data_IF_070211109201
#
_entry.id   IF_070211109201
#
_cell.length_a   1.000
_cell.length_b   1.000
_cell.length_c   1.000
_cell.angle_alpha   90.00
_cell.angle_beta   90.00
_cell.angle_gamma   90.00
#
_symmetry.space_group_name_H-M   'P 1'
#
loop_
_entity.id
_entity.type
_entity.pdbx_description
1 polymer ?
#
# COMPACT_ATOMS: atom_id res chain seq x y z
N UNK A 1 16.61 29.96 11.74
CA UNK A 1 16.43 29.06 12.21
C UNK A 1 15.70 28.25 11.89
N UNK A 2 14.29 28.36 11.23
CA UNK A 2 13.55 28.09 9.67
C UNK A 2 14.61 26.80 8.97
N UNK A 3 15.61 26.85 8.27
CA UNK A 3 15.85 25.74 7.68
C UNK A 3 16.08 24.34 8.31
N UNK A 4 16.65 24.94 9.64
CA UNK A 4 17.45 23.83 10.34
C UNK A 4 16.29 23.09 11.07
N UNK A 5 14.49 24.01 11.28
CA UNK A 5 13.59 23.24 11.45
C UNK A 5 12.97 22.28 10.71
N UNK A 6 12.93 22.66 9.05
CA UNK A 6 12.50 21.46 8.82
C UNK A 6 13.36 20.73 8.16
N UNK A 7 14.57 20.60 8.09
CA UNK A 7 15.53 19.41 8.34
C UNK A 7 15.25 18.53 9.68
N UNK A 8 15.25 18.84 10.65
CA UNK A 8 14.48 18.38 11.95
C UNK A 8 13.22 17.64 11.69
N UNK A 9 12.43 17.81 10.65
CA UNK A 9 10.89 17.28 10.74
C UNK A 9 11.31 16.41 9.84
N UNK A 10 12.20 16.52 8.64
CA UNK A 10 12.32 15.27 7.88
C UNK A 10 13.03 14.07 8.96
N UNK A 11 14.06 14.56 9.73
CA UNK A 11 14.89 13.24 10.11
C UNK A 11 14.10 12.66 11.36
N UNK A 12 12.45 13.20 11.60
CA UNK A 12 11.60 12.86 12.63
C UNK A 12 10.85 12.31 11.74
N UNK A 13 10.44 12.41 10.50
CA UNK A 13 10.03 11.60 9.93
C UNK A 13 10.38 10.67 8.88
N UNK A 14 11.37 10.41 8.98
CA UNK A 14 12.36 9.13 8.26
C UNK A 14 12.53 7.66 9.37
N UNK A 15 13.14 8.54 10.32
CA UNK A 15 12.91 7.82 11.92
C UNK A 15 11.63 7.06 11.88
N UNK A 16 10.25 7.90 11.95
CA UNK A 16 9.36 7.02 11.81
C UNK A 16 9.18 6.12 11.04
N UNK A 17 9.53 6.05 9.81
CA UNK A 17 9.45 5.24 8.67
C UNK A 17 10.60 3.70 8.71
N UNK A 18 11.59 4.39 9.32
CA UNK A 18 12.56 3.52 9.55
C UNK A 18 12.41 3.12 11.05
N UNK A 19 12.16 2.89 11.61
CA UNK A 19 12.16 2.09 13.51
C UNK A 19 12.03 0.96 12.99
N UNK A 20 12.79 0.00 13.49
CA UNK A 20 12.29 -1.18 13.31
C UNK A 20 11.94 -2.03 12.21
N UNK A 21 12.53 -1.55 11.19
CA UNK A 21 11.94 -1.54 9.72
C UNK A 21 12.42 -3.23 9.09
N UNK A 22 13.53 -4.03 9.62
CA UNK A 22 13.25 -5.28 9.61
C UNK A 22 12.09 -6.18 10.26
N UNK A 23 11.84 -5.87 11.47
CA UNK A 23 11.19 -6.55 12.25
C UNK A 23 9.45 -6.20 11.67
N UNK A 24 9.37 -4.81 11.54
CA UNK A 24 8.00 -4.71 11.31
C UNK A 24 7.74 -4.67 9.46
N UNK A 25 8.85 -5.03 9.13
CA UNK A 25 7.97 -5.85 7.87
C UNK A 25 7.67 -6.83 7.67
N UNK A 26 6.06 -6.39 7.31
CA UNK A 26 5.14 -8.14 7.41
C UNK A 26 5.13 -9.06 6.00
N UNK A 27 5.78 -8.81 5.25
CA UNK A 27 6.18 -9.61 4.13
C UNK A 27 4.82 -10.50 3.91
N UNK A 28 3.74 -10.27 3.76
CA UNK A 28 2.44 -11.39 3.11
C UNK A 28 2.73 -11.47 1.50
N UNK A 29 1.22 -12.16 1.29
CA UNK A 29 1.08 -12.35 -0.15
C UNK A 29 1.78 -10.69 -1.29
N UNK A 30 0.75 -10.24 -0.49
CA UNK A 30 1.39 -8.64 -2.16
C UNK A 30 3.00 -8.39 -1.91
N UNK A 31 3.83 -8.93 -1.41
CA UNK A 31 5.09 -8.89 -0.91
C UNK A 31 5.30 -10.16 -2.02
N UNK A 32 5.39 -10.97 -1.90
CA UNK A 32 5.49 -12.18 -2.14
C UNK A 32 5.41 -12.56 -3.64
N UNK A 33 4.12 -11.93 -3.77
CA UNK A 33 4.00 -11.35 -5.39
C UNK A 33 4.55 -10.16 -6.06
N UNK A 34 4.76 -9.41 -5.60
CA UNK A 34 5.84 -8.26 -5.83
C UNK A 34 6.99 -8.84 -6.01
N UNK A 35 7.67 -9.79 -5.52
CA UNK A 35 8.95 -10.40 -5.30
C UNK A 35 8.59 -11.01 -6.61
N UNK A 36 7.95 -11.76 -6.67
CA UNK A 36 8.05 -12.61 -8.26
C UNK A 36 7.86 -12.21 -9.42
N UNK A 37 7.26 -11.31 -9.40
CA UNK A 37 6.74 -10.00 -10.27
C UNK A 37 8.65 -9.72 -10.67
N UNK A 38 8.86 -8.99 -9.54
CA UNK A 38 10.66 -8.43 -9.77
C UNK A 38 11.47 -9.42 -10.27
N UNK A 39 11.31 -10.94 -9.98
CA UNK A 39 12.51 -12.13 -10.63
C UNK A 39 11.96 -12.32 -12.16
N UNK A 40 10.36 -12.61 -12.45
CA UNK A 40 10.46 -12.34 -14.06
C UNK A 40 10.71 -11.08 -14.68
N UNK A 41 10.37 -10.13 -14.29
CA UNK A 41 11.24 -9.28 -15.12
C UNK A 41 12.72 -9.59 -15.06
N UNK A 42 13.38 -9.63 -13.86
CA UNK A 42 14.93 -9.72 -13.75
C UNK A 42 15.61 -10.74 -14.28
N UNK A 43 14.95 -12.02 -13.98
CA UNK A 43 15.95 -13.37 -13.80
C UNK A 43 15.32 -13.91 -15.04
N UNK A 44 13.97 -13.62 -15.26
CA UNK A 44 12.91 -14.95 -16.57
C UNK A 44 13.13 -13.70 -18.06
N UNK A 45 13.38 -12.70 -17.58
CA UNK A 45 13.66 -11.58 -18.74
C UNK A 45 12.21 -11.25 -19.59
N UNK A 46 11.29 -11.11 -18.32
CA UNK A 46 10.07 -10.66 -19.22
C UNK A 46 9.82 -9.20 -19.11
N UNK A 47 9.56 -8.21 -20.21
CA UNK A 47 9.17 -6.76 -20.41
C UNK A 47 7.42 -6.95 -19.48
N UNK A 48 7.15 -6.67 -18.18
CA UNK A 48 5.61 -6.95 -18.07
C UNK A 48 4.81 -5.41 -18.43
N UNK A 49 4.03 -5.50 -19.12
CA UNK A 49 3.12 -4.44 -19.39
C UNK A 49 2.34 -4.29 -18.22
N UNK A 50 1.82 -5.18 -17.26
CA UNK A 50 1.01 -5.28 -16.15
C UNK A 50 1.38 -5.89 -14.81
N UNK A 51 1.03 -5.26 -13.83
CA UNK A 51 1.44 -5.76 -12.58
C UNK A 51 0.63 -6.84 -11.91
N UNK A 52 0.05 -7.05 -10.84
CA UNK A 52 -0.25 -7.82 -9.92
C UNK A 52 -2.49 -7.57 -10.58
N UNK A 53 -2.99 -8.27 -10.30
CA UNK A 53 -4.70 -8.20 -10.54
C UNK A 53 -4.93 -7.68 -9.50
N UNK A 54 -6.22 -7.20 -9.75
CA UNK A 54 -6.98 -6.71 -8.17
C UNK A 54 -8.22 -7.76 -7.75
N UNK A 55 -8.46 -7.06 -6.81
CA UNK A 55 -9.70 -8.06 -6.50
C UNK A 55 -11.21 -8.01 -7.86
N UNK A 56 -10.81 -7.18 -8.29
CA UNK A 56 -12.03 -7.59 -9.34
C UNK A 56 -10.72 -7.83 -10.51
N UNK A 57 -11.47 -9.12 -10.97
CA UNK A 57 -11.34 -9.94 -11.87
C UNK A 57 -11.22 -9.59 -13.61
N UNK A 58 -10.22 -9.80 -13.97
CA UNK A 58 -9.51 -8.84 -14.93
C UNK A 58 -8.74 -7.61 -15.14
N UNK A 59 -8.50 -6.92 -14.03
CA UNK A 59 -8.54 -5.38 -13.77
C UNK A 59 -6.96 -5.54 -12.97
N UNK A 60 -5.92 -5.03 -13.74
CA UNK A 60 -4.79 -5.55 -13.19
C UNK A 60 -4.02 -3.97 -13.23
N UNK A 61 -2.91 -3.74 -12.17
CA UNK A 61 -2.26 -2.64 -11.90
C UNK A 61 -1.42 -2.46 -12.69
N UNK A 62 -0.96 -1.01 -12.51
CA UNK A 62 0.28 -1.04 -13.79
C UNK A 62 1.31 -1.03 -13.13
N UNK A 63 2.53 -1.53 -14.43
CA UNK A 63 3.87 -2.50 -14.05
C UNK A 63 5.09 -1.41 -13.37
N UNK A 64 4.78 0.13 -12.79
CA UNK A 64 5.62 1.34 -12.62
C UNK A 64 5.94 0.77 -11.33
N UNK A 65 5.22 0.56 -10.00
CA UNK A 65 5.38 -0.37 -8.89
C UNK A 65 6.61 -0.82 -8.89
N UNK A 66 6.61 -2.21 -9.65
CA UNK A 66 7.47 -3.22 -9.54
C UNK A 66 8.84 -3.18 -10.74
N UNK A 67 9.26 -2.01 -11.46
CA UNK A 67 10.39 -1.81 -11.94
C UNK A 67 10.84 -0.92 -10.50
N UNK A 68 10.16 0.04 -10.13
CA UNK A 68 10.57 0.72 -8.98
C UNK A 68 11.13 0.23 -7.97
N UNK A 69 10.78 -1.46 -7.74
CA UNK A 69 11.28 -2.07 -6.62
C UNK A 69 13.32 -2.67 -7.32
N UNK A 70 13.12 -2.95 -8.72
CA UNK A 70 13.82 -3.45 -9.12
C UNK A 70 15.90 -3.01 -8.54
N UNK A 71 15.46 -2.03 -8.29
CA UNK A 71 17.25 -1.61 -7.74
C UNK A 71 17.47 -2.25 -6.54
N UNK A 72 16.27 -2.32 -5.70
CA UNK A 72 16.44 -2.49 -4.21
C UNK A 72 16.45 -3.87 -4.25
N UNK A 73 15.97 -4.83 -4.95
CA UNK A 73 15.89 -6.24 -5.33
C UNK A 73 17.80 -6.54 -5.55
N UNK A 74 18.24 -5.62 -6.52
CA UNK A 74 19.82 -5.86 -6.94
C UNK A 74 20.72 -5.69 -6.35
N UNK A 75 20.62 -4.15 -5.89
CA UNK A 75 21.58 -4.53 -4.32
C UNK A 75 21.35 -5.46 -2.85
N UNK A 76 20.48 -5.94 -3.00
CA UNK A 76 19.94 -7.19 -2.25
C UNK A 76 20.23 -8.02 -2.08
N UNK A 77 20.90 -8.44 -3.54
CA UNK A 77 21.14 -10.06 -3.90
C UNK A 77 19.66 -10.36 -4.55
N UNK A 78 18.86 -9.57 -4.18
CA UNK A 78 17.31 -10.44 -4.93
C UNK A 78 16.74 -10.75 -3.58
N UNK A 79 16.91 -10.26 -2.46
CA UNK A 79 16.47 -10.41 -1.13
C UNK A 79 14.55 -9.41 -1.05
N UNK A 80 13.84 -10.12 -0.53
CA UNK A 80 12.86 -9.19 -0.33
C UNK A 80 12.89 -7.63 0.49
N UNK A 81 14.23 -8.07 1.44
CA UNK A 81 14.00 -6.71 2.33
C UNK A 81 14.57 -5.74 1.68
N UNK A 82 15.45 -5.71 0.63
CA UNK A 82 15.71 -4.25 -0.16
C UNK A 82 14.56 -2.95 -0.28
N UNK A 83 13.41 -4.27 -0.35
CA UNK A 83 11.67 -3.44 -1.07
C UNK A 83 11.59 -2.18 -0.41
N UNK A 84 11.87 -2.20 1.25
CA UNK A 84 11.49 -1.22 2.24
C UNK A 84 12.24 0.14 1.93
N UNK A 85 13.32 0.35 1.05
CA UNK A 85 13.51 1.87 0.62
C UNK A 85 13.14 2.41 0.15
N UNK A 86 12.02 1.84 -0.74
CA UNK A 86 11.09 2.62 -2.22
C UNK A 86 9.90 3.23 -1.39
N UNK A 87 9.26 2.68 -0.34
CA UNK A 87 8.71 3.57 0.54
C UNK A 87 9.31 4.74 1.44
N UNK A 88 10.31 4.14 2.14
CA UNK A 88 10.75 5.55 2.81
C UNK A 88 11.38 6.62 1.78
N UNK A 89 11.61 6.74 0.43
CA UNK A 89 11.98 7.30 -0.49
C UNK A 89 10.73 8.48 -1.18
N UNK A 90 9.51 7.51 -0.90
CA UNK A 90 8.11 8.00 -1.47
C UNK A 90 7.61 8.45 -0.17
N UNK A 91 8.06 8.44 1.06
CA UNK A 91 7.75 9.23 1.91
C UNK A 91 8.56 10.27 2.59
N UNK A 92 9.75 10.15 2.51
CA UNK A 92 10.53 11.80 2.81
C UNK A 92 10.47 12.50 1.31
N UNK A 93 9.97 12.01 -0.31
CA UNK A 93 9.46 12.90 -1.26
C UNK A 93 7.87 13.77 -0.75
N UNK A 94 6.68 12.84 -0.02
CA UNK A 94 5.36 13.23 0.45
C UNK A 94 5.58 14.22 1.60
N UNK A 95 6.66 14.19 2.61
CA UNK A 95 7.13 15.44 3.08
C UNK A 95 7.60 16.95 2.91
N UNK A 96 8.89 16.53 1.57
CA UNK A 96 9.18 17.86 1.56
C UNK A 96 8.13 18.56 0.47
N UNK A 97 7.21 17.52 -0.50
CA UNK A 97 6.52 18.09 -1.52
C UNK A 97 5.51 18.51 -0.53
N UNK A 98 5.03 18.16 0.44
CA UNK A 98 4.13 18.95 1.40
C UNK A 98 4.45 20.04 1.84
N UNK A 99 5.60 20.00 2.24
CA UNK A 99 6.23 21.33 2.99
C UNK A 99 6.06 22.41 2.04
N UNK A 100 6.42 22.13 0.65
CA UNK A 100 6.79 22.93 -0.80
C UNK A 100 5.27 23.22 -1.18
N UNK A 101 4.22 22.42 -1.46
CA UNK A 101 3.07 22.86 -1.97
C UNK A 101 2.15 23.89 -0.90
N UNK A 102 2.18 23.18 0.47
CA UNK A 102 1.45 24.12 1.63
C UNK A 102 2.11 25.17 1.59
N UNK A 103 3.54 25.65 1.53
CA UNK A 103 4.10 26.98 1.56
C UNK A 103 3.75 27.77 0.14
N UNK A 104 3.92 27.37 -0.49
CA UNK A 104 3.28 28.09 -1.73
C UNK A 104 1.85 28.70 -1.96
N UNK A 105 1.21 27.30 -1.14
CA UNK A 105 -0.15 27.92 -1.22
C UNK A 105 -0.91 28.51 0.24
N UNK A 106 -0.43 28.43 1.71
CA UNK A 106 -0.98 29.25 2.46
C UNK A 106 -0.02 29.62 3.42
N UNK A 107 1.61 29.58 2.80
CA UNK A 107 2.90 30.13 3.30
C UNK A 107 3.22 29.08 4.15
N UNK A 108 4.62 29.90 4.99
CA UNK A 108 5.25 29.02 6.17
C UNK A 108 5.30 28.15 7.31
N UNK A 109 4.00 28.96 7.91
CA UNK A 109 3.82 29.21 9.69
C UNK A 109 2.95 27.64 9.13
N UNK A 110 1.63 27.66 8.44
CA UNK A 110 1.17 26.35 7.97
C UNK A 110 2.05 24.84 7.83
N UNK A 111 2.59 25.52 6.34
CA UNK A 111 3.66 24.35 5.83
C UNK A 111 4.24 23.70 6.90
N UNK A 112 4.68 24.21 7.95
CA UNK A 112 5.35 23.73 8.83
C UNK A 112 4.98 22.45 9.93
N UNK A 113 3.60 23.43 9.92
CA UNK A 113 2.88 22.51 10.97
C UNK A 113 2.08 21.02 10.26
N UNK A 114 1.65 21.29 8.38
CA UNK A 114 1.22 20.12 8.20
C UNK A 114 2.77 19.26 7.74
N UNK A 115 3.53 19.75 7.58
CA UNK A 115 4.26 18.56 7.82
C UNK A 115 5.28 18.15 8.98
N UNK A 116 4.93 18.35 9.92
CA UNK A 116 4.91 17.89 11.09
C UNK A 116 3.98 16.97 11.86
N UNK A 117 2.71 17.52 11.11
CA UNK A 117 1.85 16.54 11.47
C UNK A 117 1.93 15.35 10.99
N UNK A 118 2.21 14.91 9.88
CA UNK A 118 2.67 14.05 8.64
C UNK A 118 3.44 13.57 8.66
N UNK A 119 4.48 14.18 9.04
CA UNK A 119 6.34 13.41 9.76
C UNK A 119 5.54 12.66 10.59
N UNK A 120 5.29 12.95 11.74
CA UNK A 120 5.09 12.33 13.21
C UNK A 120 3.38 11.58 13.49
N UNK A 121 3.03 11.46 12.30
CA UNK A 121 1.66 10.38 12.38
C UNK A 121 1.50 9.09 12.36
N UNK A 122 1.86 8.46 13.18
CA UNK A 122 1.48 7.01 13.42
C UNK A 122 1.05 6.40 12.09
N UNK A 123 -0.45 6.67 12.20
CA UNK A 123 -1.23 6.16 10.99
C UNK A 123 -0.74 6.30 9.74
N UNK A 124 -0.39 7.65 9.40
CA UNK A 124 0.21 7.77 7.98
C UNK A 124 1.54 6.90 7.87
N UNK A 125 2.91 6.97 8.50
CA UNK A 125 3.48 6.14 8.59
C UNK A 125 3.10 4.54 8.45
N UNK A 126 2.45 4.34 9.44
CA UNK A 126 1.85 2.43 9.05
C UNK A 126 1.44 2.41 8.22
N UNK A 127 0.76 3.09 7.40
CA UNK A 127 0.36 2.96 5.74
C UNK A 127 1.36 3.13 4.82
N UNK A 128 2.43 3.78 4.60
CA UNK A 128 3.53 4.41 3.79
C UNK A 128 4.20 3.17 4.13
N UNK A 129 4.04 2.58 5.33
CA UNK A 129 5.63 1.47 5.02
C UNK A 129 4.65 0.07 4.68
N UNK A 130 3.67 0.01 3.55
CA UNK A 130 3.54 -1.38 3.38
C UNK A 130 4.04 -1.02 2.15
N UNK A 131 4.54 -1.84 1.45
CA UNK A 131 5.54 -1.92 -0.08
C UNK A 131 4.05 -2.88 -1.22
N UNK A 132 2.58 -2.08 -1.38
CA UNK A 132 2.07 -2.07 -2.49
C UNK A 132 2.23 -1.00 -3.05
N UNK A 133 1.19 -0.73 -4.70
CA UNK A 133 1.32 0.05 -5.11
C UNK A 133 0.34 0.83 -4.90
N UNK A 134 -0.24 1.08 -3.77
CA UNK A 134 -1.05 2.27 -3.50
C UNK A 134 -0.32 3.45 -2.55
N UNK A 135 1.10 2.56 -2.33
CA UNK A 135 1.78 3.24 -1.51
C UNK A 135 1.95 5.32 -1.68
N UNK A 136 2.45 5.22 -2.98
CA UNK A 136 2.44 6.88 -3.54
C UNK A 136 1.45 7.74 -3.11
N UNK A 137 0.07 7.25 -3.03
CA UNK A 137 -1.24 8.13 -2.89
C UNK A 137 -1.26 9.38 -2.31
N UNK A 138 -0.19 9.49 -0.53
CA UNK A 138 -0.55 10.26 -0.39
C UNK A 138 0.77 11.41 -1.27
N UNK A 139 1.98 11.03 -1.64
CA UNK A 139 2.28 12.08 -2.65
C UNK A 139 2.09 12.46 -4.14
N UNK A 140 0.73 11.24 -4.83
CA UNK A 140 0.15 11.90 -5.86
C UNK A 140 -1.09 13.08 -5.47
N UNK A 141 -1.84 12.82 -3.90
CA UNK A 141 -2.31 13.73 -3.77
C UNK A 141 -1.85 15.32 -3.23
N UNK A 142 -0.96 15.44 -2.92
CA UNK A 142 -0.03 16.50 -2.63
C UNK A 142 0.58 17.02 -3.84
N UNK A 143 0.34 16.25 -4.99
CA UNK A 143 1.21 17.15 -6.16
C UNK A 143 -0.39 17.00 -7.05
N UNK A 144 -1.45 16.69 -6.90
CA UNK A 144 -2.70 16.66 -7.86
C UNK A 144 -3.55 18.22 -6.71
N UNK A 145 -3.37 18.25 -5.62
CA UNK A 145 -3.90 19.75 -4.87
C UNK A 145 -3.19 20.61 -5.54
N UNK A 146 -2.05 20.53 -5.95
CA UNK A 146 -0.84 21.55 -6.56
C UNK A 146 -1.53 21.71 -7.74
N UNK A 147 -1.35 20.70 -8.61
CA UNK A 147 -1.94 21.13 -10.16
C UNK A 147 -3.40 21.70 -10.74
N UNK A 148 -4.23 21.44 -9.65
CA UNK A 148 -5.71 22.04 -9.25
C UNK A 148 -5.47 23.55 -8.81
N UNK A 149 -4.42 23.90 -7.87
CA UNK A 149 -4.40 25.00 -7.22
C UNK A 149 -3.46 26.19 -8.57
N UNK A 150 -2.25 25.52 -9.10
CA UNK A 150 -1.68 26.15 -10.16
C UNK A 150 -2.29 26.33 -11.70
N UNK A 151 -3.78 25.48 -11.58
CA UNK A 151 -4.25 25.27 -13.37
C UNK A 151 -3.80 24.36 -14.29
N UNK A 152 -2.82 23.53 -13.78
CA UNK A 152 -1.67 22.93 -14.61
C UNK A 152 -2.28 21.69 -14.93
N UNK A 153 -2.66 21.81 -16.33
CA UNK A 153 -3.06 20.69 -17.08
C UNK A 153 -2.20 19.45 -17.64
N UNK A 154 -0.83 20.14 -17.47
CA UNK A 154 0.61 18.83 -17.88
C UNK A 154 0.50 18.13 -16.46
N UNK A 155 0.81 18.78 -15.58
CA UNK A 155 0.47 18.30 -14.55
C UNK A 155 -0.07 17.40 -13.91
N UNK A 156 -1.94 17.53 -14.15
CA UNK A 156 -3.01 16.70 -13.95
C UNK A 156 -2.67 15.65 -15.08
N UNK A 157 -2.60 15.64 -15.74
CA UNK A 157 -2.32 14.42 -16.77
C UNK A 157 -0.95 13.39 -16.67
N UNK A 158 0.07 14.14 -15.93
CA UNK A 158 1.07 13.25 -15.75
C UNK A 158 0.54 12.37 -14.40
N UNK A 159 -0.10 12.97 -13.74
CA UNK A 159 -0.69 12.33 -12.25
C UNK A 159 -1.87 11.46 -12.45
N UNK A 160 -2.98 11.78 -13.69
CA UNK A 160 -4.02 11.21 -14.25
C UNK A 160 -3.25 9.60 -15.08
N UNK A 161 -2.19 9.95 -15.60
CA UNK A 161 -1.98 9.01 -16.05
C UNK A 161 -0.84 7.56 -14.95
N UNK A 162 -0.35 8.25 -13.64
CA UNK A 162 0.14 7.10 -12.99
C UNK A 162 -0.87 6.51 -12.10
N UNK A 163 -2.49 7.11 -12.22
CA UNK A 163 -3.63 6.49 -11.45
C UNK A 163 -3.89 5.13 -11.92
N UNK A 164 -3.56 4.37 -13.17
CA UNK A 164 -3.89 3.30 -12.88
C UNK A 164 -2.12 2.41 -12.40
N UNK A 165 -0.98 2.95 -12.45
CA UNK A 165 -0.03 2.50 -11.69
C UNK A 165 0.35 2.41 -10.16
N UNK A 166 -0.58 2.99 -9.82
CA UNK A 166 -1.22 3.43 -8.26
C UNK A 166 -2.35 2.99 -7.63
N UNK A 167 -3.27 3.50 -8.09
CA UNK A 167 -5.08 3.40 -7.21
C UNK A 167 -5.70 3.53 -8.46
N UNK A 168 -6.47 2.56 -8.98
CA UNK A 168 -7.79 3.20 -9.66
C UNK A 168 -8.90 3.91 -9.52
N UNK A 169 -9.42 4.21 -7.86
CA UNK A 169 -10.10 5.16 -7.38
C UNK A 169 -9.94 6.52 -7.54
N UNK A 170 -8.42 6.90 -7.78
CA UNK A 170 -8.01 7.96 -7.85
C UNK A 170 -8.41 8.28 -9.12
N UNK A 171 -8.85 7.77 -10.03
CA UNK A 171 -9.38 8.08 -11.58
C UNK A 171 -11.23 9.16 -11.14
N UNK A 172 -11.43 8.94 -9.90
CA UNK A 172 -12.65 10.08 -10.00
C UNK A 172 -12.33 11.03 -9.59
N UNK A 173 -11.23 11.37 -9.35
CA UNK A 173 -10.86 13.11 -9.21
C UNK A 173 -10.48 13.59 -10.66
N UNK A 174 -10.31 12.89 -11.53
CA UNK A 174 -10.20 13.42 -13.05
C UNK A 174 -11.08 14.39 -13.29
N UNK A 175 -12.84 13.90 -12.82
CA UNK A 175 -14.30 14.55 -12.64
C UNK A 175 -13.74 16.29 -12.22
N UNK A 176 -13.25 16.17 -11.11
CA UNK A 176 -12.89 16.97 -10.38
C UNK A 176 -11.85 18.46 -11.18
N UNK A 177 -10.83 17.92 -12.02
CA UNK A 177 -10.01 18.77 -12.56
C UNK A 177 -11.26 19.33 -13.74
N UNK A 178 -11.70 18.63 -13.99
CA UNK A 178 -12.82 19.25 -15.23
C UNK A 178 -13.40 20.08 -14.90
N UNK A 179 -13.70 19.73 -13.55
CA UNK A 179 -15.09 20.77 -13.26
C UNK A 179 -14.34 22.17 -12.40
N UNK A 180 -13.17 22.09 -11.85
CA UNK A 180 -12.39 23.08 -11.40
C UNK A 180 -11.98 23.28 -12.38
N UNK A 181 -11.66 23.45 -13.50
CA UNK A 181 -10.28 23.88 -14.68
C UNK A 181 -10.95 24.50 -15.59
N UNK A 182 -11.94 23.28 -16.07
CA UNK A 182 -13.13 24.21 -17.49
C UNK A 182 -12.17 24.28 -18.61
N UNK A 183 -11.14 22.90 -18.96
CA UNK A 183 -10.10 23.83 -20.14
C UNK A 183 -11.24 23.61 -21.26
N UNK A 184 -10.59 24.61 -22.14
CA UNK A 184 -10.95 24.74 -23.94
C UNK A 184 -10.39 23.32 -24.34
N UNK A 185 -10.99 22.41 -25.70
CA UNK A 185 -10.74 21.76 -25.72
C UNK A 185 -9.31 21.70 -26.50
N UNK A 186 -8.93 22.85 -27.11
CA UNK A 186 -7.46 23.21 -28.02
C UNK A 186 -6.58 22.96 -26.76
N UNK A 187 -6.52 23.55 -26.09
CA UNK A 187 -5.37 23.33 -24.17
C UNK A 187 -5.23 21.82 -23.98
N UNK A 188 -5.90 20.76 -24.39
CA UNK A 188 -5.56 19.26 -24.20
C UNK A 188 -4.77 18.26 -24.83
N UNK A 189 -4.22 19.08 -26.24
CA UNK A 189 -3.81 18.29 -27.10
C UNK A 189 -2.39 17.86 -26.57
N UNK A 190 -1.16 18.92 -26.03
CA UNK A 190 -0.12 18.94 -24.90
C UNK A 190 -0.35 17.79 -23.78
N UNK A 191 -1.64 17.92 -23.27
CA UNK A 191 -1.71 16.79 -21.83
C UNK A 191 -1.89 15.65 -22.39
N UNK A 192 -2.81 15.90 -23.75
CA UNK A 192 -3.45 14.59 -23.91
C UNK A 192 -1.93 13.20 -24.46
N UNK A 193 -1.26 14.00 -24.87
CA UNK A 193 0.29 13.49 -25.68
C UNK A 193 0.70 13.00 -24.48
N UNK A 194 1.05 13.25 -23.64
CA UNK A 194 1.96 13.76 -22.24
C UNK A 194 1.12 12.13 -21.52
N UNK A 195 -0.15 11.97 -21.22
CA UNK A 195 -1.19 11.26 -21.02
C UNK A 195 -0.98 9.76 -21.82
N UNK A 196 -1.02 9.92 -23.01
CA UNK A 196 -1.08 9.18 -23.80
C UNK A 196 0.71 7.76 -23.81
N UNK A 197 1.44 9.10 -23.66
CA UNK A 197 3.06 8.29 -23.88
C UNK A 197 3.30 7.77 -22.23
N UNK A 198 2.37 8.22 -20.92
CA UNK A 198 2.82 7.25 -19.55
C UNK A 198 1.98 6.51 -19.65
N UNK A 199 0.95 6.41 -20.31
CA UNK A 199 0.31 5.14 -20.33
C UNK A 199 0.57 4.07 -21.74
N UNK A 200 1.31 3.90 -22.31
CA UNK A 200 1.63 3.18 -23.44
C UNK A 200 1.64 2.06 -22.59
N UNK A 201 2.48 1.64 -21.61
CA UNK A 201 2.08 -0.01 -21.59
C UNK A 201 0.82 -0.22 -21.12
N UNK A 202 0.03 0.41 -20.82
CA UNK A 202 -1.99 0.02 -20.45
C UNK A 202 -2.35 -0.11 -21.75
N UNK A 203 -2.11 0.38 -22.55
CA UNK A 203 -2.81 0.38 -24.51
C UNK A 203 -2.11 -0.85 -24.83
N UNK A 204 -0.60 -0.54 -25.50
CA UNK A 204 -0.15 -2.02 -25.28
C UNK A 204 -0.87 -3.21 -24.90
N UNK A 205 -0.65 -3.29 -23.39
CA UNK A 205 -1.58 -4.48 -23.16
C UNK A 205 -2.87 -4.82 -23.54
N UNK A 206 -3.73 -3.95 -23.76
CA UNK A 206 -5.35 -4.03 -24.73
C UNK A 206 -5.05 -4.04 -25.39
N UNK A 207 -4.61 -3.37 -26.67
CA UNK A 207 -3.95 -3.54 -27.94
C UNK A 207 -3.90 -5.45 -27.98
N UNK A 208 -3.14 -5.97 -27.35
CA UNK A 208 -2.29 -6.99 -26.93
C UNK A 208 -3.67 -8.28 -26.37
N UNK A 209 -4.33 -7.69 -25.84
CA UNK A 209 -5.40 -8.34 -24.85
C UNK A 209 -6.95 -7.90 -25.34
N UNK A 210 -7.21 -7.81 -26.72
CA UNK A 210 -8.34 -7.47 -27.13
C UNK A 210 -9.29 -7.08 -26.56
N UNK A 211 -8.84 -5.59 -25.35
CA UNK A 211 -9.31 -4.29 -24.36
C UNK A 211 -9.93 -5.50 -23.31
N UNK A 212 -9.30 -6.59 -22.68
CA UNK A 212 -9.79 -7.55 -21.93
C UNK A 212 -10.12 -6.42 -20.94
N UNK A 213 -9.26 -5.62 -19.99
CA UNK A 213 -9.27 -4.80 -18.71
C UNK A 213 -10.39 -3.73 -18.88
N UNK A 214 -10.31 -2.65 -20.16
CA UNK A 214 -11.49 -2.39 -20.26
C UNK A 214 -13.05 -2.89 -20.31
N UNK A 215 -12.85 -4.15 -20.93
CA UNK A 215 -14.08 -4.93 -20.71
C UNK A 215 -14.43 -5.32 -19.35
N UNK A 216 -13.47 -5.87 -18.50
CA UNK A 216 -13.88 -5.76 -17.14
C UNK A 216 -14.16 -4.93 -16.22
N UNK A 217 -13.38 -3.46 -16.33
CA UNK A 217 -13.81 -2.36 -15.40
C UNK A 217 -15.32 -2.08 -16.02
N UNK A 218 -15.47 -2.20 -17.25
CA UNK A 218 -17.03 -1.74 -17.97
C UNK A 218 -18.07 -2.70 -16.99
N UNK A 219 -17.88 -3.77 -17.32
CA UNK A 219 -18.86 -5.29 -16.57
C UNK A 219 -18.62 -5.31 -15.04
N UNK A 220 -18.21 -4.38 -14.45
CA UNK A 220 -17.55 -4.52 -13.36
C UNK A 220 -18.75 -3.98 -12.36
N UNK A 221 -19.68 -3.01 -12.99
CA UNK A 221 -20.81 -2.90 -12.14
C UNK A 221 -22.25 -4.08 -11.93
N UNK A 222 -21.97 -5.07 -13.39
CA UNK A 222 -23.24 -5.59 -13.51
C UNK A 222 -22.96 -7.32 -12.65
N UNK A 223 -21.47 -7.07 -12.10
CA UNK A 223 -21.37 -8.79 -11.35
C UNK A 223 -22.28 -9.04 -9.98
N UNK A 224 -23.02 -9.66 -10.06
CA UNK A 224 -24.13 -10.59 -8.86
C UNK A 224 -23.80 -10.36 -7.46
N UNK A 225 -22.29 -10.71 -7.65
CA UNK A 225 -21.74 -11.64 -5.86
C UNK A 225 -20.89 -10.93 -5.09
N UNK A 226 -22.03 -9.08 -5.51
CA UNK A 226 -21.74 -7.94 -4.40
C UNK A 226 -22.38 -7.57 -3.42
N UNK A 227 -21.79 -7.53 -2.67
CA UNK A 227 -22.98 -6.91 -1.13
C UNK A 227 -24.02 -5.50 -1.33
N UNK A 228 -25.08 -6.50 -1.75
CA UNK A 228 -26.53 -5.65 -2.22
C UNK A 228 -26.40 -5.52 -0.29
N UNK A 229 -26.22 -3.40 -0.39
CA UNK A 229 -26.26 -2.97 1.03
C UNK A 229 -27.10 -1.55 0.04
N UNK A 230 -27.98 -1.17 1.13
CA UNK A 230 -28.73 -0.15 0.64
C UNK A 230 -27.69 1.12 0.27
N UNK A 231 -27.99 2.19 -0.80
CA UNK A 231 -27.29 3.38 -1.04
C UNK A 231 -26.78 3.83 0.31
N UNK A 232 -27.77 4.52 0.78
CA UNK A 232 -27.52 4.95 2.54
C UNK A 232 -26.37 4.80 3.22
N UNK A 233 -26.00 3.03 3.44
CA UNK A 233 -25.63 2.46 4.38
C UNK A 233 -24.03 2.68 3.69
N UNK A 234 -23.66 2.64 2.34
CA UNK A 234 -22.39 2.88 1.19
C UNK A 234 -22.20 3.71 1.91
N UNK A 235 -22.88 4.80 1.64
CA UNK A 235 -22.71 6.25 1.94
C UNK A 235 -21.78 6.67 3.82
N UNK A 236 -22.64 6.43 4.35
CA UNK A 236 -22.33 6.01 5.79
C UNK A 236 -20.83 5.35 5.77
N UNK A 237 -20.36 4.21 5.20
CA UNK A 237 -19.65 3.47 5.18
C UNK A 237 -18.14 4.36 5.07
N UNK A 238 -18.73 5.33 3.67
CA UNK A 238 -17.24 6.18 3.02
C UNK A 238 -17.35 7.54 4.19
N UNK A 239 -18.15 7.44 4.44
CA UNK A 239 -17.98 8.28 5.84
C UNK A 239 -17.59 8.10 7.74
N UNK A 240 -17.74 7.14 7.51
CA UNK A 240 -17.02 6.04 8.63
C UNK A 240 -15.45 5.34 8.49
N UNK A 241 -15.09 5.27 7.17
CA UNK A 241 -13.81 5.26 7.08
C UNK A 241 -13.04 6.61 6.80
N UNK A 242 -13.70 7.61 6.40
CA UNK A 242 -13.15 8.41 6.55
C UNK A 242 -13.30 9.32 8.07
N UNK A 243 -13.75 9.00 8.80
CA UNK A 243 -13.54 8.96 10.27
C UNK A 243 -12.66 8.30 11.23
N UNK A 244 -11.91 6.93 10.32
CA UNK A 244 -11.76 5.79 10.68
C UNK A 244 -10.24 6.71 10.75
N UNK A 245 -9.79 6.90 9.64
CA UNK A 245 -8.68 7.70 8.71
C UNK A 245 -8.24 8.81 9.80
N UNK A 246 -9.60 9.50 9.87
CA UNK A 246 -9.17 10.92 10.67
C UNK A 246 -8.27 10.44 12.40
N UNK A 247 -9.41 9.76 13.08
CA UNK A 247 -9.42 9.04 14.28
C UNK A 247 -7.63 8.75 14.50
N UNK A 248 -7.31 7.30 12.98
CA UNK A 248 -5.91 6.72 13.14
C UNK A 248 -4.41 8.35 12.79
N UNK A 249 -4.78 9.15 12.14
CA UNK A 249 -3.79 10.03 11.59
C UNK A 249 -3.59 10.62 13.31
N UNK A 250 -4.60 11.33 13.85
CA UNK A 250 -4.26 12.36 14.94
C UNK A 250 -4.44 11.19 16.21
N UNK A 251 -5.11 10.59 16.41
CA UNK A 251 -5.10 9.74 17.90
C UNK A 251 -4.94 8.29 17.84
N UNK A 252 -5.77 7.19 17.95
CA UNK A 252 -5.79 5.92 18.07
C UNK A 252 -6.62 5.18 17.14
N UNK A 253 -6.94 3.96 16.90
CA UNK A 253 -7.80 3.68 16.02
C UNK A 253 -9.23 3.38 17.03
N UNK A 254 -10.42 3.93 16.27
CA UNK A 254 -11.41 4.61 17.34
C UNK A 254 -11.89 3.28 17.82
N UNK A 255 -12.41 3.52 19.59
CA UNK A 255 -13.74 2.47 19.89
C UNK A 255 -14.95 3.14 19.39
N UNK A 256 -16.37 2.86 19.79
CA UNK A 256 -17.43 2.51 19.24
C UNK A 256 -17.82 4.43 20.30
N UNK A 257 -17.34 5.00 21.26
CA UNK A 257 -17.78 5.64 22.64
C UNK A 257 -17.52 6.77 21.63
N UNK A 258 -16.04 7.33 21.08
CA UNK A 258 -15.00 8.50 21.00
C UNK A 258 -14.51 8.64 19.29
N UNK A 259 -15.52 7.34 18.63
CA UNK A 259 -15.75 7.39 16.67
C UNK A 259 -15.99 8.87 16.20
N UNK A 260 -16.41 9.68 16.64
CA UNK A 260 -16.93 10.79 15.84
C UNK A 260 -16.84 11.94 16.63
N UNK A 261 -15.81 12.34 17.75
CA UNK A 261 -15.32 13.06 18.32
C UNK A 261 -14.03 13.68 17.16
N UNK A 262 -13.13 13.21 16.90
CA UNK A 262 -12.02 13.94 15.95
C UNK A 262 -12.76 14.22 14.54
N UNK A 263 -13.68 13.24 14.03
CA UNK A 263 -14.29 13.71 12.69
C UNK A 263 -15.19 15.15 13.11
N UNK A 264 -16.11 15.34 13.91
CA UNK A 264 -16.69 16.07 13.98
C UNK A 264 -15.43 17.68 14.66
N UNK A 265 -14.31 17.89 15.25
CA UNK A 265 -13.62 18.63 15.61
C UNK A 265 -12.71 19.01 14.18
N UNK A 266 -12.63 18.16 12.90
CA UNK A 266 -11.83 18.50 12.13
C UNK A 266 -13.02 18.83 10.86
N UNK A 267 -14.19 18.58 11.11
CA UNK A 267 -15.79 19.49 10.29
C UNK A 267 -16.00 20.76 10.59
N UNK A 268 -15.85 20.81 12.09
CA UNK A 268 -15.83 22.30 12.97
C UNK A 268 -14.98 23.56 12.64
N UNK A 269 -13.45 23.11 12.20
CA UNK A 269 -12.12 23.49 12.19
C UNK A 269 -12.55 23.63 10.42
N UNK A 270 -12.86 22.64 9.74
CA UNK A 270 -13.25 23.29 8.48
C UNK A 270 -14.24 24.27 7.94
N UNK A 271 -15.39 24.16 8.50
CA UNK A 271 -16.44 25.09 9.31
C UNK A 271 -16.18 26.42 9.62
N UNK A 272 -14.89 26.37 10.45
CA UNK A 272 -14.17 27.49 11.07
C UNK A 272 -13.30 28.38 10.19
N UNK A 273 -12.77 27.56 9.31
CA UNK A 273 -11.63 27.90 8.31
C UNK A 273 -12.84 28.79 6.77
N UNK A 274 -14.04 27.96 6.78
CA UNK A 274 -14.79 28.81 6.03
C UNK A 274 -15.44 29.98 6.50
N UNK A 275 -15.79 30.04 7.73
CA UNK A 275 -16.49 31.42 7.98
C UNK A 275 -15.47 32.67 8.46
N UNK A 276 -14.22 32.12 8.39
CA UNK A 276 -12.28 33.35 8.87
C UNK A 276 -12.60 33.42 7.41
N UNK A 277 -12.84 33.30 6.39
CA UNK A 277 -12.31 33.33 4.60
C UNK A 277 -10.88 33.17 4.59
N UNK A 278 -10.28 31.90 5.67
CA UNK A 278 -8.89 31.47 5.30
C UNK A 278 -8.71 30.65 3.71
N UNK A 279 -9.61 29.89 3.92
CA UNK A 279 -9.86 29.45 2.67
C UNK A 279 -10.93 30.08 1.77
N UNK A 280 -10.29 30.43 0.61
CA UNK A 280 -10.97 30.46 -0.91
C UNK A 280 -12.51 29.75 -1.42
N UNK A 281 -13.12 30.27 -2.42
CA UNK A 281 -14.42 29.44 -2.49
C UNK A 281 -13.35 28.13 -3.38
N UNK A 282 -12.78 28.66 -4.30
CA UNK A 282 -12.12 27.33 -5.37
C UNK A 282 -11.98 26.08 -4.57
N UNK A 283 -10.85 27.04 -3.51
CA UNK A 283 -10.29 25.81 -2.61
C UNK A 283 -11.78 25.30 -1.53
N UNK A 284 -12.51 25.71 -1.35
CA UNK A 284 -14.13 24.91 -0.34
C UNK A 284 -14.09 24.26 -1.36
N UNK A 285 -14.87 24.14 -2.95
CA UNK A 285 -15.03 24.05 -3.72
C UNK A 285 -14.24 22.55 -3.93
N UNK A 286 -12.68 22.45 -3.72
CA UNK A 286 -11.80 21.56 -4.21
C UNK A 286 -12.40 20.33 -2.87
N UNK A 287 -11.98 20.96 -1.87
CA UNK A 287 -11.65 20.14 -1.02
C UNK A 287 -13.50 19.06 -0.37
N UNK A 288 -14.89 20.07 -0.76
CA UNK A 288 -16.43 19.45 -0.99
C UNK A 288 -15.94 18.27 -2.03
N UNK A 289 -16.03 18.91 -3.00
CA UNK A 289 -16.00 17.99 -4.50
C UNK A 289 -15.17 17.17 -4.01
N UNK A 290 -14.30 16.99 -4.00
CA UNK A 290 -12.42 15.60 -3.46
C UNK A 290 -13.66 14.48 -2.40
N UNK A 291 -14.36 15.17 -1.27
CA UNK A 291 -14.96 14.18 -0.68
C UNK A 291 -16.05 13.80 -1.22
N UNK A 292 -17.21 14.97 -1.65
CA UNK A 292 -18.48 14.16 -2.51
C UNK A 292 -18.21 13.31 -3.51
N UNK A 293 -17.02 13.34 -4.25
CA UNK A 293 -16.97 12.16 -5.53
C UNK A 293 -16.70 10.96 -4.76
N UNK A 294 -16.19 10.99 -3.86
CA UNK A 294 -15.90 9.82 -3.42
C UNK A 294 -17.17 8.99 -2.90
N UNK A 295 -18.13 9.90 -1.78
CA UNK A 295 -18.99 9.28 -1.16
C UNK A 295 -19.59 9.14 -2.55
N UNK A 296 -20.27 9.83 -3.37
CA UNK A 296 -21.01 9.57 -4.92
C UNK A 296 -20.51 8.46 -5.59
N UNK A 297 -19.23 7.93 -5.77
CA UNK A 297 -18.41 7.10 -6.23
C UNK A 297 -18.92 5.51 -5.93
N UNK A 298 -18.31 5.81 -4.43
CA UNK A 298 -18.69 4.50 -3.61
C UNK A 298 -19.37 4.12 -3.07
N UNK A 299 -20.95 4.58 -3.00
CA UNK A 299 -22.13 4.61 -2.58
C UNK A 299 -22.68 3.23 -4.12
N UNK A 300 -22.60 4.23 -5.12
CA UNK A 300 -23.37 3.82 -6.53
C UNK A 300 -22.46 2.04 -7.00
N UNK A 301 -20.86 3.01 -6.71
CA UNK A 301 -20.43 1.30 -7.03
C UNK A 301 -20.46 -0.02 -6.12
N UNK A 302 -20.65 -0.99 -6.65
CA UNK A 302 -20.95 -2.08 -5.95
C UNK A 302 -20.22 -2.76 -5.28
N UNK A 303 -18.54 -2.30 -5.22
CA UNK A 303 -17.26 -3.03 -4.75
C UNK A 303 -17.02 -2.81 -3.28
N UNK A 304 -16.70 -3.62 -2.94
CA UNK A 304 -16.48 -3.61 -1.08
C UNK A 304 -15.41 -2.63 -1.03
N UNK A 305 -15.34 -1.36 -0.10
CA UNK A 305 -15.17 -0.52 0.02
C UNK A 305 -14.03 -1.06 1.22
N UNK A 306 -12.93 -0.11 0.81
CA UNK A 306 -11.60 -0.76 1.73
C UNK A 306 -11.14 0.73 2.41
N UNK A 307 -10.67 0.58 3.64
CA UNK A 307 -10.39 1.94 4.31
C UNK A 307 -9.11 2.64 3.34
N UNK A 308 -7.99 2.28 2.33
CA UNK A 308 -6.85 2.29 2.21
C UNK A 308 -7.99 3.29 0.66
N UNK A 309 -8.77 2.61 -0.17
CA UNK A 309 -9.49 3.32 -1.41
C UNK A 309 -9.70 5.00 -1.47
N UNK A 310 -9.65 5.62 0.23
CA UNK A 310 -9.81 7.16 0.44
C UNK A 310 -8.67 7.65 1.15
N UNK A 311 -7.49 7.14 1.26
CA UNK A 311 -5.93 7.49 1.64
C UNK A 311 -5.71 9.26 1.21
N UNK A 312 -6.22 9.27 -0.03
CA UNK A 312 -5.79 10.45 -0.50
C UNK A 312 -6.65 11.80 0.17
N UNK A 313 -8.10 11.57 0.63
CA UNK A 313 -8.48 12.77 1.74
C UNK A 313 -7.50 12.99 2.94
N UNK A 314 -6.95 12.36 3.51
CA UNK A 314 -6.09 12.21 4.91
C UNK A 314 -5.17 13.98 4.65
N UNK A 315 -4.70 13.86 2.84
CA UNK A 315 -3.49 15.07 2.78
C UNK A 315 -4.69 16.78 3.26
N UNK A 316 -5.74 16.14 2.65
CA UNK A 316 -7.13 17.09 3.18
C UNK A 316 -7.06 17.58 4.68
N UNK A 317 -7.30 16.58 4.96
CA UNK A 317 -7.60 16.50 7.19
C UNK A 317 -6.26 16.90 7.50
N UNK A 318 -5.40 16.92 7.01
CA UNK A 318 -3.81 17.27 7.79
C UNK A 318 -3.75 18.59 7.22
N UNK A 319 -4.56 19.32 6.04
CA UNK A 319 -3.90 20.51 5.82
C UNK A 319 -4.84 21.71 6.15
N UNK A 320 -6.65 20.84 6.80
CA UNK A 320 -7.46 21.39 7.62
C UNK A 320 -6.62 21.76 9.04
N UNK A 321 -6.60 20.28 9.66
CA UNK A 321 -6.06 20.97 11.29
C UNK A 321 -4.95 21.38 10.97
N UNK A 322 -3.65 21.87 10.15
CA UNK A 322 -2.58 22.76 9.69
C UNK A 322 -2.97 24.46 9.75
N UNK A 323 -4.04 24.44 9.37
CA UNK A 323 -4.68 25.87 8.93
C UNK A 323 -5.35 26.34 10.13
N UNK A 324 -6.02 25.58 10.89
CA UNK A 324 -6.91 25.92 11.99
C UNK A 324 -5.80 26.12 13.12
N UNK A 325 -4.40 25.24 13.34
CA UNK A 325 -3.70 24.85 14.36
C UNK A 325 -2.74 26.42 14.56
N UNK A 326 -2.66 26.79 13.23
CA UNK A 326 -1.86 28.44 13.14
C UNK A 326 -2.39 29.62 13.18
N UNK A 327 -3.72 29.29 13.79
CA UNK A 327 -4.65 29.94 14.42
C UNK A 327 -4.43 30.60 15.56
N UNK A 328 -4.02 29.15 16.23
CA UNK A 328 -4.01 29.66 17.32
C UNK A 328 -2.70 30.55 18.42
N UNK A 329 -2.17 30.97 19.30
CA UNK A 329 -0.81 31.59 19.58
C UNK A 329 -0.06 30.52 19.83
N UNK A 330 1.14 30.95 19.75
CA UNK A 330 2.65 29.75 19.42
C UNK A 330 2.65 29.18 20.93
N UNK A 331 1.99 29.19 22.36
CA UNK A 331 2.39 28.57 23.09
C UNK A 331 1.19 27.04 22.93
N UNK A 332 0.04 27.26 22.78
CA UNK A 332 -1.14 26.78 22.44
C UNK A 332 -0.65 25.48 21.33
N UNK A 333 -0.17 26.20 19.89
CA UNK A 333 0.80 25.37 19.14
C UNK A 333 1.69 24.51 19.44
N UNK A 334 2.59 25.22 20.26
CA UNK A 334 4.17 23.79 20.75
C UNK A 334 3.21 23.24 21.60
N UNK A 335 2.48 23.13 22.62
CA UNK A 335 1.48 22.19 23.19
C UNK A 335 1.42 21.24 22.47
N UNK A 336 0.28 21.52 21.66
CA UNK A 336 -0.52 20.91 20.74
C UNK A 336 0.28 19.63 19.71
N UNK A 337 1.33 20.20 19.31
CA UNK A 337 2.47 19.37 18.58
C UNK A 337 3.44 18.61 19.48
N UNK A 338 3.57 18.63 20.64
CA UNK A 338 4.23 18.05 21.19
C UNK A 338 3.31 16.91 21.95
N UNK A 339 2.50 17.34 22.25
CA UNK A 339 1.22 16.55 23.02
C UNK A 339 1.00 15.40 21.64
N UNK A 340 0.68 15.61 20.25
CA UNK A 340 0.90 14.93 18.89
C UNK A 340 1.56 14.34 19.26
N UNK A 341 3.46 14.31 19.17
CA UNK A 341 4.65 14.04 18.69
C UNK A 341 4.70 12.89 19.77
N UNK A 342 4.74 13.37 20.72
CA UNK A 342 5.19 12.09 22.43
C UNK A 342 3.94 11.33 22.08
N UNK A 343 2.49 11.19 21.73
CA UNK A 343 1.37 10.43 21.59
C UNK A 343 2.11 9.34 20.74
N UNK A 344 2.00 9.96 19.56
CA UNK A 344 2.41 8.93 18.33
C UNK A 344 3.57 8.56 18.04
N UNK A 345 4.62 9.13 19.12
CA UNK A 345 5.97 8.51 19.42
C UNK A 345 5.97 7.19 20.38
N UNK A 346 4.67 7.46 20.93
CA UNK A 346 4.52 6.04 21.99
C UNK A 346 3.59 5.30 21.45
N UNK A 347 3.01 5.94 20.29
CA UNK A 347 2.23 4.80 20.03
C UNK A 347 3.00 3.38 18.57
N UNK A 348 4.36 4.42 18.12
CA UNK A 348 5.13 3.82 17.26
C UNK A 348 5.74 2.78 18.05
N UNK A 349 6.51 3.13 19.16
CA UNK A 349 7.45 2.38 20.34
C UNK A 349 6.27 0.73 20.48
N UNK A 350 4.82 1.21 21.18
CA UNK A 350 4.37 0.43 22.30
C UNK A 350 3.36 -0.38 20.95
N UNK A 351 3.33 0.17 19.58
CA UNK A 351 2.21 -0.95 18.69
C UNK A 351 3.37 -2.33 18.43
N UNK A 352 3.10 -3.31 18.84
CA UNK A 352 3.02 -4.65 18.78
C UNK A 352 3.66 -5.10 17.25
N UNK A 353 4.73 -6.29 17.12
CA UNK A 353 5.79 -6.24 16.26
C UNK A 353 4.86 -7.88 15.38
N UNK A 354 4.34 -7.78 14.55
CA UNK A 354 4.52 -8.88 13.68
C UNK A 354 5.02 -9.93 13.79
N UNK A 355 4.76 -11.03 14.71
CA UNK A 355 5.95 -12.15 14.64
C UNK A 355 5.73 -13.21 13.59
N UNK A 356 4.77 -13.09 12.32
CA UNK A 356 4.47 -13.87 11.27
C UNK A 356 5.14 -12.89 9.91
N UNK A 357 6.30 -12.00 10.22
CA UNK A 357 6.75 -11.26 9.10
C UNK A 357 8.12 -11.80 8.29
N UNK A 358 8.81 -11.28 7.65
CA UNK A 358 9.72 -11.05 6.82
C UNK A 358 10.50 -12.35 7.59
N UNK A 359 10.98 -11.70 8.93
CA UNK A 359 11.75 -12.55 9.58
C UNK A 359 11.48 -13.68 9.95
N UNK A 360 10.53 -14.48 10.77
CA UNK A 360 10.03 -15.43 11.03
C UNK A 360 9.59 -16.67 9.69
N UNK A 361 9.09 -15.58 8.48
CA UNK A 361 9.13 -16.34 6.84
C UNK A 361 10.56 -17.11 6.59
N UNK A 362 11.70 -15.93 6.40
CA UNK A 362 12.56 -15.88 6.11
C UNK A 362 12.95 -17.34 6.85
N UNK A 363 12.98 -17.06 8.23
CA UNK A 363 13.75 -18.30 8.92
C UNK A 363 13.55 -19.51 9.12
N UNK A 364 11.60 -20.05 8.83
CA UNK A 364 11.43 -21.33 8.98
C UNK A 364 11.43 -21.68 7.51
N UNK A 365 12.11 -20.95 6.35
CA UNK A 365 12.22 -21.41 4.72
C UNK A 365 13.75 -21.78 5.41
N UNK A 366 14.15 -21.32 6.18
CA UNK A 366 16.13 -21.43 6.01
C UNK A 366 15.89 -22.32 6.66
N UNK A 367 15.06 -23.20 7.71
CA UNK A 367 15.22 -23.97 8.71
C UNK A 367 14.89 -25.93 7.78
N UNK A 368 13.87 -25.35 6.72
CA UNK A 368 13.57 -26.58 5.70
C UNK A 368 14.55 -26.60 4.65
N UNK A 369 15.34 -25.12 3.96
CA UNK A 369 16.56 -25.86 3.87
C UNK A 369 17.68 -26.82 4.29
N UNK A 370 18.06 -26.40 5.49
CA UNK A 370 19.08 -26.53 6.44
C UNK A 370 18.82 -28.30 6.60
N UNK A 371 17.56 -28.18 6.63
CA UNK A 371 17.24 -29.69 7.15
C UNK A 371 17.36 -30.70 5.74
N UNK A 372 16.54 -30.34 4.71
CA UNK A 372 16.15 -30.87 3.69
C UNK A 372 17.93 -31.37 3.05
N UNK A 373 18.95 -30.55 3.42
CA UNK A 373 20.28 -30.69 2.53
C UNK A 373 21.25 -31.43 4.18
N UNK A 374 20.09 -32.04 5.42
CA UNK A 374 21.14 -32.83 6.11
C UNK A 374 20.99 -34.24 5.77
N UNK A 375 19.55 -34.64 5.39
CA UNK A 375 19.25 -35.12 4.81
C UNK A 375 19.60 -35.78 3.25
N UNK A 376 20.35 -34.72 2.56
CA UNK A 376 20.61 -35.30 1.08
C UNK A 376 19.19 -34.89 0.33
N UNK A 377 18.14 -34.42 0.58
CA UNK A 377 16.64 -34.88 -0.32
C UNK A 377 16.90 -33.67 -1.28
N UNK A 378 16.76 -34.41 -2.86
CA UNK A 378 16.28 -33.03 -4.11
C UNK A 378 15.41 -32.35 -4.13
N UNK A 379 14.37 -32.76 -3.29
CA UNK A 379 13.44 -31.89 -3.30
C UNK A 379 12.54 -32.02 -1.92
N UNK A 380 11.38 -30.89 -2.09
CA UNK A 380 10.69 -31.05 -0.49
C UNK A 380 9.37 -30.77 -1.07
N UNK A 381 8.84 -30.88 0.13
CA UNK A 381 7.08 -30.58 -0.15
C UNK A 381 6.55 -29.94 0.90
N UNK A 382 6.21 -28.76 0.70
CA UNK A 382 5.70 -27.71 1.52
C UNK A 382 3.89 -27.75 1.90
N UNK A 383 3.35 -28.21 2.88
CA UNK A 383 2.27 -28.27 3.02
C UNK A 383 1.87 -26.78 4.61
N UNK A 384 0.56 -26.80 4.27
CA UNK A 384 -0.07 -25.00 5.33
C UNK A 384 -1.22 -25.86 6.54
N UNK A 385 -0.53 -25.87 7.62
CA UNK A 385 -2.27 -25.95 8.50
C UNK A 385 -2.31 -24.26 9.13
N UNK A 386 -2.69 -23.49 8.12
CA UNK A 386 -2.94 -22.30 8.66
C UNK A 386 -4.80 -21.69 8.49
N UNK A 387 -4.64 -20.37 9.05
CA UNK A 387 -5.81 -19.36 8.48
C UNK A 387 -5.49 -19.03 7.08
N UNK A 388 -6.88 -18.84 6.45
CA UNK A 388 -7.01 -18.31 5.59
C UNK A 388 -6.28 -17.13 4.95
N UNK A 389 -5.12 -17.20 4.20
CA UNK A 389 -4.08 -16.15 3.97
C UNK A 389 -2.66 -16.12 4.16
N UNK A 390 -2.93 -16.58 5.27
CA UNK A 390 -1.55 -17.59 5.65
C UNK A 390 -0.66 -18.58 5.51
N UNK A 391 -1.33 -19.32 4.41
CA UNK A 391 -0.60 -19.69 3.02
C UNK A 391 0.38 -19.28 2.10
N UNK A 392 0.24 -18.00 1.97
CA UNK A 392 0.91 -16.99 1.40
C UNK A 392 2.09 -16.79 1.75
N UNK A 393 2.62 -16.25 1.11
CA UNK A 393 4.18 -15.41 1.05
C UNK A 393 5.13 -16.04 1.82
N UNK A 394 5.49 -17.18 1.03
CA UNK A 394 6.63 -18.10 0.97
C UNK A 394 7.36 -18.49 0.17
N UNK A 395 6.79 -18.54 -0.92
CA UNK A 395 6.99 -19.36 -2.42
C UNK A 395 8.33 -18.76 -3.23
N UNK A 396 8.78 -16.99 -2.93
CA UNK A 396 9.66 -16.34 -3.44
C UNK A 396 10.96 -16.81 -2.07
N UNK A 397 10.55 -16.59 -1.37
CA UNK A 397 11.75 -17.45 -0.46
C UNK A 397 12.21 -18.62 -0.63
N UNK A 398 11.39 -19.70 -0.93
CA UNK A 398 11.95 -21.16 -1.41
C UNK A 398 12.53 -21.09 -2.59
N UNK A 399 12.28 -20.44 -3.72
CA UNK A 399 13.08 -20.34 -4.61
C UNK A 399 14.17 -19.10 -4.68
N UNK A 400 14.26 -18.34 -3.68
CA UNK A 400 15.39 -17.77 -3.13
C UNK A 400 17.09 -18.35 -2.38
N UNK A 401 16.17 -19.72 -1.71
CA UNK A 401 16.81 -20.33 -0.89
C UNK A 401 17.32 -21.74 -2.42
N UNK A 402 17.23 -21.66 -3.44
CA UNK A 402 17.33 -22.53 -4.35
C UNK A 402 16.81 -24.04 -3.92
N UNK A 403 15.32 -24.16 -3.13
CA UNK A 403 14.66 -25.08 -3.24
C UNK A 403 13.95 -25.63 -4.14
N UNK A 404 14.19 -27.14 -4.49
CA UNK A 404 13.20 -27.45 -5.45
C UNK A 404 11.94 -28.32 -4.94
N UNK A 405 10.73 -27.68 -5.29
CA UNK A 405 9.31 -28.32 -4.75
C UNK A 405 8.94 -29.38 -5.34
N UNK A 406 8.18 -30.37 -4.64
CA UNK A 406 7.20 -31.46 -5.34
C UNK A 406 5.63 -31.28 -4.92
N UNK A 407 4.82 -31.77 -5.64
CA UNK A 407 3.37 -31.91 -4.88
C UNK A 407 3.42 -32.41 -3.77
N UNK A 408 2.45 -31.88 -3.05
CA UNK A 408 2.42 -32.95 -1.52
C UNK A 408 1.92 -34.03 -1.69
N UNK A 409 1.25 -34.31 -2.55
CA UNK A 409 0.91 -35.97 -2.31
C UNK A 409 2.07 -36.67 -3.48
N UNK A 410 3.25 -36.42 -3.28
CA UNK A 410 4.30 -37.25 -4.07
C UNK A 410 4.81 -38.04 -2.72
N UNK A 411 6.07 -38.94 -2.97
CA UNK A 411 6.60 -39.20 -2.04
C UNK A 411 8.09 -38.42 -1.21
N UNK A 412 7.92 -36.99 -1.79
CA UNK A 412 9.14 -36.37 -1.43
C UNK A 412 8.34 -35.56 0.17
N UNK A 413 9.50 -34.96 1.75
CA UNK A 413 9.56 -35.08 2.77
C UNK A 413 8.76 -34.08 2.95
N UNK A 414 7.47 -33.77 3.78
CA UNK A 414 6.21 -32.72 3.73
C UNK A 414 6.75 -32.30 4.91
N UNK A 415 7.28 -31.30 4.72
CA UNK A 415 7.51 -30.11 5.82
C UNK A 415 6.09 -29.24 5.59
N UNK A 416 5.52 -28.55 7.14
CA UNK A 416 4.35 -28.48 7.37
C UNK A 416 4.53 -27.36 8.24
N UNK A 417 3.64 -26.11 7.44
CA UNK A 417 3.59 -24.68 8.01
C UNK A 417 2.58 -24.78 8.77
N UNK A 418 2.94 -23.98 10.30
CA UNK A 418 1.87 -24.06 11.17
C UNK A 418 1.07 -22.40 11.79
N UNK A 419 0.33 -22.41 11.84
CA UNK A 419 -0.62 -20.55 12.29
C UNK A 419 -1.59 -20.70 12.47
N UNK A 420 -2.08 -20.67 13.29
CA UNK A 420 -1.58 -20.13 14.80
C UNK A 420 -1.34 -21.49 15.72
N UNK A 421 -0.01 -22.10 16.30
CA UNK A 421 0.77 -22.83 16.72
C UNK A 421 -0.37 -24.15 17.13
N UNK A 422 -1.59 -23.70 17.77
CA UNK A 422 -2.74 -24.72 18.48
C UNK A 422 -3.14 -25.70 17.27
N UNK A 423 -3.00 -25.32 15.81
CA UNK A 423 -3.42 -26.02 14.43
C UNK A 423 -3.01 -27.47 15.06
N UNK A 424 -2.13 -27.55 15.07
CA UNK A 424 -1.45 -28.87 15.43
C UNK A 424 -0.93 -29.63 16.37
N UNK A 425 -1.05 -30.90 16.64
CA UNK A 425 -0.72 -31.66 17.62
C UNK A 425 0.46 -31.38 17.74
N UNK A 426 1.32 -31.42 17.05
CA UNK A 426 2.76 -31.93 17.32
C UNK A 426 3.36 -30.09 16.67
N UNK A 427 4.32 -29.64 17.18
CA UNK A 427 5.43 -28.63 16.51
C UNK A 427 6.72 -29.21 16.78
N UNK A 428 7.93 -29.03 15.75
CA UNK A 428 9.27 -29.48 16.10
C UNK A 428 10.38 -28.20 16.14
N UNK A 429 9.64 -27.14 15.45
CA UNK A 429 10.32 -26.09 15.60
C UNK A 429 9.44 -24.75 15.46
N UNK A 430 9.85 -23.88 16.39
CA UNK A 430 8.78 -22.39 16.70
C UNK A 430 9.34 -21.43 16.13
N UNK A 431 9.05 -20.39 15.13
CA UNK A 431 9.88 -18.87 14.50
C UNK A 431 9.09 -17.53 14.86
N UNK A 432 8.83 -17.22 15.84
CA UNK A 432 7.74 -16.29 16.33
C UNK A 432 6.82 -17.15 16.51
N UNK A 433 5.53 -16.64 15.81
CA UNK A 433 4.14 -16.99 15.46
C UNK A 433 3.96 -18.26 14.67
N UNK A 434 5.22 -18.46 13.74
CA UNK A 434 5.09 -19.74 12.97
C UNK A 434 5.50 -20.66 13.51
N UNK A 435 4.75 -22.08 13.31
CA UNK A 435 5.49 -23.26 13.60
C UNK A 435 5.84 -24.07 12.13
N UNK A 436 6.83 -25.04 13.01
CA UNK A 436 7.13 -25.83 11.34
C UNK A 436 7.01 -27.15 12.16
N UNK A 437 6.40 -28.56 11.39
CA UNK A 437 6.15 -29.82 11.39
C UNK A 437 7.54 -30.49 10.67
N UNK A 438 7.84 -31.36 11.12
CA UNK A 438 9.29 -31.86 10.15
C UNK A 438 8.80 -33.18 9.50
N UNK A 439 9.23 -33.58 8.62
CA UNK A 439 9.05 -35.34 7.94
C UNK A 439 9.13 -36.28 8.71
N UNK A 440 8.17 -37.28 8.98
CA UNK A 440 8.30 -38.32 9.11
C UNK A 440 9.04 -39.12 8.41
N UNK A 441 10.91 -38.74 8.88
CA UNK A 441 11.86 -39.72 8.62
C UNK A 441 11.64 -41.02 7.93
N UNK A 442 11.14 -41.66 8.49
CA UNK A 442 10.95 -42.95 8.83
C UNK A 442 10.20 -43.38 7.24
N UNK A 443 9.42 -42.34 6.92
CA UNK A 443 8.59 -42.75 5.55
C UNK A 443 9.25 -43.09 4.36
N UNK A 444 10.26 -42.50 4.14
CA UNK A 444 11.07 -41.65 3.23
C UNK A 444 12.68 -42.62 2.82
N UNK A 445 11.95 -43.09 1.79
CA UNK A 445 13.48 -44.09 1.01
C UNK A 445 14.35 -43.21 0.13
N UNK A 446 15.48 -43.32 0.06
CA UNK A 446 16.71 -42.40 -1.11
C UNK A 446 15.85 -42.29 -2.56
N UNK A 447 15.86 -43.51 -2.48
CA UNK A 447 15.00 -44.38 -4.26
C UNK A 447 13.98 -43.50 -4.30
N UNK A 448 12.97 -43.57 -3.49
CA UNK A 448 10.99 -43.04 -3.45
C UNK A 448 11.28 -41.24 -3.36
N UNK A 449 11.99 -40.87 -3.21
CA UNK A 449 12.53 -39.40 -2.58
C UNK A 449 13.17 -38.86 -4.25
N UNK A 450 14.51 -39.95 -4.51
CA UNK A 450 14.99 -39.47 -5.92
C UNK A 450 13.58 -39.58 -6.96
N UNK A 451 12.84 -40.51 -6.91
CA UNK A 451 11.88 -40.61 -7.80
C UNK A 451 10.34 -39.30 -7.70
N UNK A 452 10.58 -39.42 -6.76
CA UNK A 452 9.38 -38.04 -6.71
C UNK A 452 9.70 -36.76 -6.64
N UNK A 453 11.33 -36.52 -6.48
CA UNK A 453 11.86 -35.39 -6.90
C UNK A 453 12.47 -35.49 -8.52
N UNK A 454 11.87 -36.07 -9.59
CA UNK A 454 12.35 -36.28 -10.89
C UNK A 454 11.74 -35.49 -11.68
N UNK A 455 10.52 -35.40 -11.18
CA UNK A 455 9.57 -34.00 -11.93
C UNK A 455 10.09 -32.61 -11.49
N UNK A 456 8.91 -31.79 -12.34
CA UNK A 456 9.04 -30.43 -12.39
C UNK A 456 9.44 -30.00 -11.42
N UNK A 457 10.12 -28.78 -10.95
CA UNK A 457 10.24 -27.85 -9.66
C UNK A 457 8.60 -27.15 -9.60
N UNK A 458 7.66 -27.47 -8.46
CA UNK A 458 5.99 -27.01 -8.14
C UNK A 458 6.75 -25.82 -8.17
N UNK A 459 7.44 -25.12 -7.59
CA UNK A 459 7.35 -23.94 -6.96
C UNK A 459 7.40 -22.91 -8.25
N UNK A 460 7.73 -23.20 -9.32
CA UNK A 460 8.12 -22.63 -10.73
C UNK A 460 6.67 -22.62 -11.42
N UNK A 461 6.52 -23.81 -11.62
CA UNK A 461 5.54 -24.18 -12.57
C UNK A 461 4.15 -23.80 -11.89
N UNK A 462 3.38 -24.49 -10.69
CA UNK A 462 2.68 -24.28 -10.49
C UNK A 462 1.78 -23.01 -10.26
N UNK A 463 0.68 -22.21 -10.17
CA UNK A 463 -0.08 -20.92 -10.36
C UNK A 463 0.45 -20.29 -8.95
N UNK A 464 0.81 -19.17 -9.50
CA UNK A 464 1.08 -18.45 -7.77
C UNK A 464 -0.59 -17.89 -7.95
N UNK A 465 -1.25 -17.27 -6.93
CA UNK A 465 -2.58 -16.50 -6.70
C UNK A 465 -1.93 -15.03 -7.06
N UNK A 466 -3.11 -14.69 -8.17
CA UNK A 466 -2.79 -13.00 -8.17
C UNK A 466 -1.79 -12.81 -8.81
N UNK A 467 -0.69 -13.90 -9.60
CA UNK A 467 0.26 -13.72 -10.32
C UNK A 467 -0.07 -14.14 -11.99
N UNK A 468 -0.18 -13.15 -13.18
CA UNK A 468 -0.07 -13.86 -14.21
C UNK A 468 0.96 -13.74 -14.79
N UNK A 469 1.15 -15.00 -15.91
CA UNK A 469 2.68 -13.91 -16.75
C UNK A 469 2.12 -13.81 -18.22
#
# INVERSE_FOLDING_TARGET
MTRKLIVLIIFLGLFFRTYQFRERFNYNHDNDLSAWIVKDIVVDKHLRLIGQQTTALGIFIGPFFYYALIPFYLITRMDPIGTVALPWIIGLASITSLYYVVNKIWGRRPALVAVLLYAASFGITATEREIVPTTPVFLWSIWYLYGLHKRSLILLAILFALVWHIHLALGILGVLALLVLRPRLQKLIWPGIVFILLSLPLFLFEFRHGFSQTKALFFSFDKTEQVSRPISQKMLHVVEYAGRNINYIFWNKPNPVNFWILPSIILIAFLYLYYKKILTRDQILIFVSWFALFVLFFSLHPINLSEYYINSLNILFIIIAALTIKQCNNVTILLLLTVFIVHNLSRLVSYPVNRSGYIERKAIISAIAADAKLHDYPCVSISYMTNEGYEFGYRYLVWLQKLKTAPVNSLAPVYTIVFPHPRANRLDAAFGALGLVLPDYSRYTPDGVKISCSGANSNLTDPVFGFTK
#
